data_IF_118144061662
#
_entry.id   IF_118144061662
#
_cell.length_a   1.000
_cell.length_b   1.000
_cell.length_c   1.000
_cell.angle_alpha   90.00
_cell.angle_beta   90.00
_cell.angle_gamma   90.00
#
_symmetry.space_group_name_H-M   'P 1'
#
loop_
_entity.id
_entity.type
_entity.pdbx_description
1 polymer ?
#
# COMPACT_ATOMS: atom_id res chain seq x y z
N UNK A 1 -12.29 40.72 57.43
CA UNK A 1 -11.89 42.23 57.57
C UNK A 1 -11.28 42.12 56.36
N UNK A 2 -11.28 42.62 55.20
CA UNK A 2 -10.11 43.31 54.39
C UNK A 2 -9.12 44.26 54.70
N UNK A 3 -8.56 44.91 53.98
CA UNK A 3 -8.14 45.15 52.54
C UNK A 3 -6.67 44.55 52.28
N UNK A 4 -6.13 43.72 51.44
CA UNK A 4 -5.68 44.55 49.76
C UNK A 4 -5.10 45.82 49.96
N UNK A 5 -4.25 45.50 49.77
CA UNK A 5 -3.14 47.45 49.43
C UNK A 5 -2.72 47.17 47.69
N UNK A 6 -2.90 48.41 47.43
CA UNK A 6 -2.49 48.11 45.64
C UNK A 6 -0.99 48.46 45.54
N UNK A 7 -0.26 47.89 44.57
CA UNK A 7 0.92 48.58 43.89
C UNK A 7 0.98 48.78 42.01
N UNK A 8 0.94 49.75 41.90
CA UNK A 8 0.38 50.56 40.51
C UNK A 8 1.72 50.23 39.61
N UNK A 9 1.24 50.39 38.18
CA UNK A 9 1.36 49.71 36.66
C UNK A 9 2.78 50.78 36.84
N UNK A 10 4.07 50.14 36.06
CA UNK A 10 5.07 50.82 35.30
C UNK A 10 5.12 50.04 33.74
N UNK A 11 4.93 50.67 32.93
CA UNK A 11 4.91 50.42 31.70
C UNK A 11 6.68 49.79 30.80
N UNK A 12 6.75 48.80 30.53
CA UNK A 12 8.36 48.33 29.62
C UNK A 12 7.85 49.28 28.09
N UNK A 13 9.16 49.54 27.86
CA UNK A 13 9.49 50.74 27.04
C UNK A 13 9.18 49.99 25.61
N UNK A 14 7.87 50.29 25.30
CA UNK A 14 8.41 49.66 23.40
C UNK A 14 9.11 50.07 22.58
N UNK A 15 10.55 50.00 22.21
CA UNK A 15 11.16 50.36 20.86
C UNK A 15 10.61 49.08 19.95
N UNK A 16 9.86 50.16 18.73
CA UNK A 16 9.73 49.95 17.71
C UNK A 16 10.54 49.26 16.85
N UNK A 17 10.79 48.36 16.49
CA UNK A 17 12.00 47.23 15.48
C UNK A 17 11.16 47.52 14.14
N UNK A 18 11.75 48.48 13.35
CA UNK A 18 11.10 49.10 11.98
C UNK A 18 11.11 47.62 10.77
N UNK A 19 10.37 46.94 10.69
CA UNK A 19 10.11 45.67 9.62
C UNK A 19 10.42 46.01 8.38
N UNK A 20 11.89 45.95 8.02
CA UNK A 20 11.88 46.15 6.66
C UNK A 20 11.31 44.92 5.92
N UNK A 21 10.64 45.56 4.77
CA UNK A 21 9.99 44.62 4.11
C UNK A 21 10.82 44.26 3.06
N UNK A 22 11.20 43.04 2.86
CA UNK A 22 12.25 42.33 1.51
C UNK A 22 11.02 41.80 1.01
N UNK A 23 10.92 42.87 -0.36
CA UNK A 23 10.57 42.68 -1.30
C UNK A 23 11.06 41.46 -2.66
N UNK A 24 10.95 40.05 -2.21
CA UNK A 24 11.14 38.76 -2.92
C UNK A 24 10.35 38.47 -4.46
N UNK A 25 11.19 39.27 -5.15
CA UNK A 25 11.35 39.13 -6.37
C UNK A 25 10.92 38.12 -6.97
N UNK A 26 9.90 36.92 -7.09
CA UNK A 26 9.62 36.46 -7.92
C UNK A 26 10.00 36.38 -9.16
N UNK A 27 11.41 35.71 -9.79
CA UNK A 27 11.44 35.08 -11.27
C UNK A 27 11.32 33.96 -11.30
N UNK A 28 10.25 34.27 -12.37
CA UNK A 28 9.23 33.16 -13.15
C UNK A 28 10.08 32.66 -14.28
N UNK A 29 11.04 32.00 -13.84
CA UNK A 29 12.16 31.14 -15.03
C UNK A 29 10.98 29.24 -14.87
N UNK A 30 10.10 29.70 -16.17
CA UNK A 30 9.62 28.49 -16.05
C UNK A 30 10.45 27.13 -17.41
N UNK A 31 11.22 26.81 -16.89
CA UNK A 31 12.35 25.61 -17.26
C UNK A 31 10.79 24.46 -17.40
N UNK A 32 10.89 23.89 -18.38
CA UNK A 32 9.90 22.28 -18.04
C UNK A 32 10.47 21.75 -17.47
N UNK A 33 10.44 21.38 -16.00
CA UNK A 33 10.89 20.10 -15.94
C UNK A 33 10.50 18.82 -16.37
N UNK A 34 11.61 18.40 -17.47
CA UNK A 34 11.33 17.06 -18.06
C UNK A 34 11.36 15.59 -17.09
N UNK A 35 10.50 15.05 -16.50
CA UNK A 35 9.97 14.10 -15.78
C UNK A 35 11.16 13.19 -16.74
N UNK A 36 12.22 12.68 -16.17
CA UNK A 36 13.14 11.40 -16.48
C UNK A 36 11.86 10.45 -17.10
N UNK A 37 11.82 9.73 -18.40
CA UNK A 37 10.57 8.78 -18.82
C UNK A 37 11.68 7.48 -18.29
N UNK A 38 10.64 6.49 -17.32
CA UNK A 38 10.92 5.68 -16.61
C UNK A 38 11.17 4.89 -17.53
N UNK A 39 12.24 4.41 -17.95
CA UNK A 39 12.27 3.09 -18.90
C UNK A 39 11.78 1.50 -18.19
N UNK A 40 10.67 1.47 -19.12
CA UNK A 40 9.50 0.57 -18.18
C UNK A 40 10.38 -0.81 -18.63
N UNK A 41 11.70 -1.15 -18.59
CA UNK A 41 12.10 -2.43 -18.37
C UNK A 41 12.84 -3.15 -17.25
N UNK A 42 12.05 -3.48 -16.13
CA UNK A 42 12.49 -4.32 -14.93
C UNK A 42 11.76 -5.16 -14.44
N UNK A 43 11.79 -5.90 -14.99
CA UNK A 43 11.97 -7.86 -14.93
C UNK A 43 10.36 -7.91 -13.89
N UNK A 44 9.45 -7.57 -14.19
CA UNK A 44 8.29 -7.78 -13.73
C UNK A 44 7.76 -9.49 -13.49
N UNK A 45 7.67 -9.96 -12.41
CA UNK A 45 7.69 -11.23 -12.10
C UNK A 45 5.67 -11.60 -12.98
N UNK A 46 5.70 -11.92 -13.95
CA UNK A 46 4.75 -12.14 -14.33
C UNK A 46 3.06 -12.64 -13.39
N UNK A 47 2.68 -11.46 -13.00
CA UNK A 47 1.73 -11.41 -11.99
C UNK A 47 0.62 -10.68 -12.10
N UNK A 48 -0.37 -10.67 -12.10
CA UNK A 48 -1.46 -10.14 -12.37
C UNK A 48 -2.15 -8.55 -11.11
N UNK A 49 -1.91 -9.61 -9.65
CA UNK A 49 -2.27 -8.76 -8.31
C UNK A 49 -1.11 -7.97 -8.54
N UNK A 50 -1.58 -6.38 -8.11
CA UNK A 50 -0.87 -4.95 -7.96
C UNK A 50 -0.69 -4.56 -9.77
N UNK A 51 -1.14 -5.08 -11.26
CA UNK A 51 -1.28 -4.66 -12.02
C UNK A 51 -2.89 -3.68 -11.89
N UNK A 52 -2.41 -2.57 -12.33
CA UNK A 52 -3.53 -1.09 -12.48
C UNK A 52 -4.41 -2.04 -14.02
N UNK A 53 -5.53 -1.36 -13.78
CA UNK A 53 -6.81 -1.49 -14.96
C UNK A 53 -6.43 -1.11 -16.24
N UNK A 54 -5.44 -0.08 -16.19
CA UNK A 54 -4.83 0.28 -17.99
C UNK A 54 -3.95 -1.18 -17.86
N UNK A 55 -3.09 -1.42 -17.12
CA UNK A 55 -1.68 -2.33 -17.54
C UNK A 55 -2.61 -3.78 -18.03
N UNK A 56 -3.84 -3.66 -17.16
CA UNK A 56 -4.52 -5.38 -17.43
C UNK A 56 -5.40 -5.17 -18.65
N UNK A 57 -5.53 -4.05 -19.45
CA UNK A 57 -6.14 -3.73 -20.61
C UNK A 57 -5.33 -3.62 -21.61
N UNK A 58 -3.93 -3.02 -21.44
CA UNK A 58 -2.76 -3.18 -22.17
C UNK A 58 -2.18 -5.07 -22.18
N UNK A 59 -2.35 -5.70 -21.71
CA UNK A 59 -1.93 -7.12 -21.19
C UNK A 59 -2.93 -8.15 -22.72
N UNK A 60 -4.37 -7.65 -21.97
CA UNK A 60 -4.94 -8.26 -22.78
C UNK A 60 -4.94 -7.85 -24.22
N UNK A 61 -4.75 -6.47 -24.57
CA UNK A 61 -4.62 -6.51 -25.97
C UNK A 61 -3.05 -7.14 -26.77
N UNK A 62 -2.33 -7.41 -25.88
CA UNK A 62 -0.85 -7.95 -26.31
C UNK A 62 -1.13 -9.75 -26.55
N UNK A 63 -2.07 -10.29 -25.94
CA UNK A 63 -3.02 -11.35 -26.31
C UNK A 63 -3.61 -11.29 -26.97
N UNK A 64 -4.20 -10.44 -28.05
CA UNK A 64 -4.88 -10.17 -28.88
C UNK A 64 -6.39 -10.02 -28.81
N UNK A 65 -7.05 -9.86 -27.32
CA UNK A 65 -7.96 -9.53 -26.70
C UNK A 65 -8.64 -8.06 -27.00
N UNK A 66 -9.91 -8.06 -26.54
CA UNK A 66 -10.48 -6.77 -26.58
C UNK A 66 -10.22 -6.40 -25.06
N UNK A 67 -9.73 -4.77 -25.42
CA UNK A 67 -9.89 -4.02 -24.02
C UNK A 67 -10.20 -4.37 -22.99
N UNK A 68 -11.61 -4.37 -23.24
CA UNK A 68 -12.82 -4.79 -22.15
C UNK A 68 -12.44 -5.91 -21.53
N UNK A 69 -11.52 -6.90 -21.53
CA UNK A 69 -11.14 -8.16 -21.12
C UNK A 69 -10.45 -7.95 -19.91
N UNK A 70 -9.41 -6.90 -20.44
CA UNK A 70 -8.43 -6.48 -18.95
C UNK A 70 -9.43 -5.82 -18.12
N UNK A 71 -10.48 -5.38 -18.39
CA UNK A 71 -11.21 -4.87 -17.49
C UNK A 71 -11.62 -5.60 -16.29
N UNK A 72 -12.23 -7.13 -17.22
CA UNK A 72 -12.65 -8.09 -16.76
C UNK A 72 -11.52 -8.80 -15.77
N UNK A 73 -10.43 -8.78 -16.15
CA UNK A 73 -9.19 -10.00 -15.15
C UNK A 73 -9.06 -8.50 -14.55
N UNK A 74 -9.36 -7.47 -14.56
CA UNK A 74 -9.09 -6.48 -12.87
C UNK A 74 -10.42 -6.96 -11.68
N UNK A 75 -11.52 -7.25 -12.59
CA UNK A 75 -12.77 -7.62 -11.93
C UNK A 75 -12.44 -8.55 -11.59
N UNK A 76 -11.75 -9.75 -11.64
CA UNK A 76 -11.99 -11.15 -11.55
C UNK A 76 -10.50 -10.99 -10.05
N UNK A 77 -9.34 -10.48 -10.33
CA UNK A 77 -8.25 -10.27 -9.29
C UNK A 77 -8.79 -9.55 -8.36
N UNK A 78 -9.49 -8.11 -7.81
CA UNK A 78 -9.67 -7.55 -7.10
C UNK A 78 -11.20 -7.50 -6.47
N UNK A 79 -11.88 -7.70 -7.36
CA UNK A 79 -13.30 -7.37 -6.91
C UNK A 79 -13.55 -9.01 -6.19
N UNK A 80 -13.52 -9.90 -7.43
CA UNK A 80 -13.90 -11.24 -7.02
C UNK A 80 -12.35 -12.29 -6.44
N UNK A 81 -11.46 -11.89 -6.55
CA UNK A 81 -10.74 -11.82 -5.45
C UNK A 81 -9.92 -13.60 -5.95
N UNK A 82 -10.36 -13.68 -7.00
CA UNK A 82 -9.78 -15.56 -7.46
C UNK A 82 -8.61 -15.65 -7.59
N UNK A 83 -8.31 -16.74 -6.94
CA UNK A 83 -6.56 -17.62 -6.84
C UNK A 83 -6.13 -18.19 -7.81
N UNK A 84 -6.85 -18.73 -8.40
CA UNK A 84 -6.17 -19.26 -10.27
C UNK A 84 -6.67 -18.50 -11.27
N UNK A 85 -5.92 -18.80 -12.43
CA UNK A 85 -5.86 -18.09 -13.78
C UNK A 85 -7.28 -18.74 -14.16
N UNK A 86 -7.55 -20.42 -13.89
CA UNK A 86 -8.23 -21.03 -14.44
C UNK A 86 -9.58 -21.27 -14.07
N UNK A 87 -10.01 -20.23 -13.03
CA UNK A 87 -10.64 -20.23 -12.14
C UNK A 87 -11.43 -18.68 -12.49
N UNK A 88 -11.07 -17.79 -13.98
CA UNK A 88 -11.51 -17.04 -14.57
C UNK A 88 -12.81 -17.56 -15.37
N UNK A 89 -13.93 -17.47 -14.87
CA UNK A 89 -15.34 -18.13 -15.36
C UNK A 89 -15.85 -17.64 -16.69
N UNK A 90 -15.78 -15.55 -16.14
CA UNK A 90 -15.57 -15.31 -17.88
C UNK A 90 -14.79 -14.94 -18.70
N UNK A 91 -13.74 -15.53 -18.72
CA UNK A 91 -12.61 -15.28 -19.80
C UNK A 91 -13.04 -16.60 -20.72
N UNK A 92 -12.48 -16.48 -21.97
CA UNK A 92 -12.64 -17.75 -22.65
C UNK A 92 -11.16 -18.81 -22.11
N UNK A 93 -11.78 -20.36 -22.62
CA UNK A 93 -10.81 -21.30 -21.91
C UNK A 93 -8.98 -20.64 -22.73
N UNK A 94 -9.37 -20.59 -24.15
CA UNK A 94 -7.93 -20.46 -25.10
C UNK A 94 -7.07 -18.89 -24.26
N UNK A 95 -7.58 -18.19 -23.95
CA UNK A 95 -7.47 -17.20 -23.16
C UNK A 95 -6.82 -16.88 -21.87
N UNK A 96 -7.74 -18.35 -20.87
CA UNK A 96 -6.87 -18.74 -19.54
C UNK A 96 -5.31 -19.20 -19.90
N UNK A 97 -5.67 -19.92 -21.05
CA UNK A 97 -4.71 -21.25 -21.34
C UNK A 97 -2.83 -20.15 -21.95
N UNK A 98 -3.35 -19.13 -22.60
CA UNK A 98 -2.07 -18.85 -23.05
C UNK A 98 -1.36 -17.90 -22.16
N UNK A 99 -2.26 -17.29 -21.34
CA UNK A 99 -1.91 -16.63 -19.90
C UNK A 99 -0.84 -17.71 -19.23
N UNK A 100 -1.62 -18.38 -18.84
CA UNK A 100 -0.61 -19.64 -18.35
C UNK A 100 0.71 -20.10 -19.02
N UNK A 101 0.24 -20.85 -19.90
CA UNK A 101 1.55 -21.22 -20.82
C UNK A 101 2.28 -19.52 -20.94
N UNK A 102 2.40 -18.78 -21.27
CA UNK A 102 2.82 -17.40 -21.03
C UNK A 102 3.77 -17.46 -19.36
N UNK A 103 3.25 -18.17 -18.58
CA UNK A 103 3.80 -18.41 -17.17
C UNK A 103 3.18 -16.92 -16.03
N UNK A 104 1.88 -16.33 -16.63
CA UNK A 104 1.31 -15.43 -15.41
C UNK A 104 0.70 -16.65 -14.83
N UNK A 105 0.61 -15.81 -13.46
CA UNK A 105 0.08 -16.22 -12.18
C UNK A 105 -0.77 -15.27 -11.68
N UNK A 106 -1.39 -15.13 -10.80
CA UNK A 106 -2.49 -14.45 -9.74
C UNK A 106 -1.25 -13.74 -8.91
N UNK A 107 -0.31 -14.95 -8.06
CA UNK A 107 0.29 -13.80 -7.49
C UNK A 107 -0.30 -13.46 -5.92
N UNK A 108 -1.40 -15.04 -5.41
CA UNK A 108 -1.42 -14.95 -4.27
C UNK A 108 -0.99 -16.08 -3.35
N UNK A 109 -0.23 -15.63 -2.30
CA UNK A 109 0.75 -16.54 -1.74
C UNK A 109 -0.20 -17.21 -0.50
N UNK A 110 -0.13 -18.30 0.15
CA UNK A 110 -0.46 -18.65 1.22
C UNK A 110 -0.16 -18.30 2.55
N UNK A 111 -1.66 -18.43 3.07
CA UNK A 111 -1.24 -17.97 4.65
C UNK A 111 -0.93 -19.36 5.47
N UNK A 112 0.33 -19.08 5.73
CA UNK A 112 0.62 -20.06 6.57
C UNK A 112 0.64 -20.19 7.96
N UNK A 113 0.17 -18.93 8.64
CA UNK A 113 -0.30 -19.03 9.87
C UNK A 113 -1.39 -17.24 10.05
N UNK A 114 -2.38 -17.91 10.98
CA UNK A 114 -3.66 -17.10 11.76
C UNK A 114 -3.66 -17.26 12.78
N UNK A 115 -3.44 -15.97 13.87
CA UNK A 115 -4.21 -15.38 14.84
C UNK A 115 -5.27 -14.05 15.58
N UNK A 116 -6.18 -14.87 15.84
CA UNK A 116 -7.16 -13.97 16.55
C UNK A 116 -7.06 -13.48 17.61
N UNK A 117 -6.98 -12.57 18.19
CA UNK A 117 -6.61 -12.17 19.59
C UNK A 117 -8.22 -11.58 19.98
N UNK A 118 -8.43 -11.59 21.57
CA UNK A 118 -10.14 -11.25 21.60
C UNK A 118 -10.66 -10.03 21.26
N UNK A 119 -10.03 -9.00 21.02
CA UNK A 119 -10.57 -7.67 20.67
C UNK A 119 -10.60 -7.94 18.81
N UNK A 120 -10.75 -8.82 18.38
CA UNK A 120 -11.05 -9.13 16.84
C UNK A 120 -9.44 -9.21 16.30
N UNK A 121 -8.57 -8.52 16.37
CA UNK A 121 -7.25 -7.94 15.79
C UNK A 121 -7.17 -9.38 15.26
N UNK A 122 -6.92 -9.42 14.24
CA UNK A 122 -5.90 -10.75 13.25
C UNK A 122 -4.46 -10.65 13.03
N UNK A 123 -3.87 -11.60 13.35
CA UNK A 123 -2.34 -11.44 12.90
C UNK A 123 -2.33 -12.70 11.83
N UNK A 124 -1.81 -12.07 10.71
CA UNK A 124 -1.21 -13.50 9.43
C UNK A 124 0.01 -13.40 8.99
N UNK A 125 0.60 -14.64 9.21
CA UNK A 125 1.88 -14.76 8.87
C UNK A 125 1.50 -15.71 6.94
N UNK A 126 2.10 -15.00 6.21
CA UNK A 126 2.37 -14.91 4.85
C UNK A 126 3.31 -15.55 4.42
N UNK A 127 3.23 -16.79 3.41
CA UNK A 127 4.27 -17.79 3.12
C UNK A 127 5.00 -17.08 1.45
N UNK A 128 5.91 -16.65 1.61
CA UNK A 128 5.94 -16.16 0.40
C UNK A 128 6.68 -16.54 -0.90
N UNK A 129 6.62 -16.97 -2.29
CA UNK A 129 7.67 -17.81 -2.94
C UNK A 129 8.90 -18.43 -2.87
N UNK A 130 9.81 -17.21 -2.18
CA UNK A 130 11.16 -17.56 -1.50
C UNK A 130 10.96 -18.38 -0.33
N UNK A 131 10.04 -18.61 0.10
CA UNK A 131 10.00 -19.50 1.80
C UNK A 131 9.67 -18.57 2.91
N UNK A 132 10.16 -17.37 2.23
CA UNK A 132 10.01 -15.96 3.50
C UNK A 132 8.72 -15.92 4.09
N UNK A 133 8.40 -15.59 5.26
CA UNK A 133 7.41 -15.04 5.95
C UNK A 133 7.67 -13.55 6.07
N UNK A 134 5.91 -13.09 6.42
CA UNK A 134 5.78 -11.89 6.29
C UNK A 134 4.94 -11.33 6.90
N UNK A 135 4.46 -10.91 8.25
CA UNK A 135 3.54 -9.89 8.76
C UNK A 135 2.46 -9.43 8.25
N UNK A 136 1.16 -9.77 8.32
CA UNK A 136 0.09 -8.03 8.16
C UNK A 136 -0.53 -8.51 9.34
N UNK A 137 -1.46 -7.57 9.54
CA UNK A 137 -2.37 -7.23 10.58
C UNK A 137 -3.72 -6.57 10.77
N UNK A 138 -4.72 -7.02 10.84
CA UNK A 138 -6.37 -6.68 10.49
C UNK A 138 -6.60 -5.82 11.90
N UNK A 139 -6.96 -4.56 11.99
CA UNK A 139 -6.86 -4.22 13.59
C UNK A 139 -8.58 -3.82 13.29
N UNK A 140 -9.64 -4.45 13.70
CA UNK A 140 -10.91 -4.07 13.43
C UNK A 140 -11.03 -2.69 14.75
N UNK A 141 -11.96 -1.37 14.48
CA UNK A 141 -12.00 -0.16 15.18
C UNK A 141 -13.28 -0.03 14.82
N UNK A 142 -14.06 -0.24 16.09
CA UNK A 142 -15.24 0.80 15.91
C UNK A 142 -15.36 2.23 16.68
N UNK A 143 -15.97 3.07 15.93
CA UNK A 143 -15.78 4.59 16.55
C UNK A 143 -16.75 5.09 17.46
N UNK A 144 -17.11 6.57 18.49
CA UNK A 144 -18.12 6.16 19.22
C UNK A 144 -19.01 6.31 18.48
N UNK A 145 -19.45 6.64 17.05
CA UNK A 145 -20.62 6.72 16.48
C UNK A 145 -21.31 5.60 15.69
N UNK A 146 -20.53 4.34 16.68
CA UNK A 146 -21.20 3.07 15.91
C UNK A 146 -20.54 2.64 14.43
N UNK A 147 -20.03 3.04 13.55
CA UNK A 147 -19.10 3.43 12.43
C UNK A 147 -17.88 1.94 12.94
N UNK A 148 -17.39 1.08 11.75
CA UNK A 148 -16.69 0.24 11.96
C UNK A 148 -15.40 -0.04 10.90
N UNK A 149 -14.26 0.82 11.09
CA UNK A 149 -12.69 0.61 10.37
C UNK A 149 -12.31 -0.44 10.30
N UNK A 150 -11.61 -1.31 9.74
CA UNK A 150 -11.15 -1.94 9.51
C UNK A 150 -9.24 -1.23 8.96
N UNK A 151 -8.45 -1.62 10.10
CA UNK A 151 -6.85 -0.92 10.00
C UNK A 151 -6.06 -2.23 9.54
N UNK A 152 -5.58 -1.75 8.21
CA UNK A 152 -4.46 -2.79 7.99
C UNK A 152 -2.89 -2.35 7.74
N UNK A 153 -2.34 -3.27 8.66
CA UNK A 153 -0.95 -2.83 9.08
C UNK A 153 -0.35 -3.89 7.59
N UNK A 154 0.70 -3.26 7.40
CA UNK A 154 1.36 -3.73 5.75
C UNK A 154 2.78 -3.91 5.95
N UNK A 155 3.32 -5.01 5.44
CA UNK A 155 4.57 -5.15 5.31
C UNK A 155 4.97 -4.31 4.23
N UNK A 156 6.41 -4.11 3.93
CA UNK A 156 7.08 -3.40 2.44
C UNK A 156 8.30 -4.16 2.43
N UNK A 157 8.81 -4.79 3.57
CA UNK A 157 10.11 -5.40 3.41
C UNK A 157 10.44 -7.09 3.98
N UNK A 158 11.13 -7.86 3.84
CA UNK A 158 11.16 -8.89 4.51
C UNK A 158 12.37 -8.44 5.25
N UNK A 159 12.26 -8.36 6.80
CA UNK A 159 13.45 -7.85 7.60
C UNK A 159 13.39 -6.34 7.20
N UNK A 160 13.99 -5.69 8.27
CA UNK A 160 14.80 -4.22 8.00
C UNK A 160 16.04 -3.84 8.25
N UNK A 161 16.18 -3.29 7.64
CA UNK A 161 18.50 -2.56 7.35
C UNK A 161 18.09 -1.20 8.67
N UNK A 162 17.55 -0.65 9.12
CA UNK A 162 17.85 0.52 10.26
C UNK A 162 17.82 -0.23 11.52
N UNK A 163 17.77 -2.14 11.70
CA UNK A 163 18.37 -2.61 12.83
C UNK A 163 17.68 -1.84 14.17
N UNK A 164 16.60 -1.20 14.38
CA UNK A 164 16.31 -0.24 15.89
C UNK A 164 16.08 -1.36 16.96
N UNK A 165 16.77 -1.07 17.92
CA UNK A 165 17.17 -2.63 19.23
C UNK A 165 15.98 -2.70 19.78
N UNK A 166 14.55 -1.96 19.73
CA UNK A 166 13.61 -2.40 20.28
C UNK A 166 12.85 -2.95 19.26
N UNK A 167 13.04 -3.63 17.69
CA UNK A 167 12.37 -3.63 16.54
C UNK A 167 12.64 -5.20 16.48
N UNK A 168 11.65 -5.91 16.60
CA UNK A 168 11.77 -7.40 16.54
C UNK A 168 12.56 -7.46 15.21
N UNK A 169 11.22 -7.36 13.91
CA UNK A 169 12.00 -7.23 12.70
C UNK A 169 13.04 -6.71 12.39
N UNK A 170 13.95 -5.51 12.98
CA UNK A 170 15.26 -4.96 13.14
C UNK A 170 16.00 -6.43 13.86
N UNK A 171 15.61 -7.01 14.64
CA UNK A 171 16.72 -7.83 14.75
C UNK A 171 16.78 -9.00 13.97
N UNK A 172 16.17 -8.97 12.88
CA UNK A 172 16.10 -10.15 12.08
C UNK A 172 17.05 -10.01 10.83
N UNK A 173 17.60 -8.97 10.79
CA UNK A 173 18.28 -8.30 9.66
C UNK A 173 17.42 -7.71 8.29
N UNK A 174 18.26 -8.00 7.59
CA UNK A 174 17.09 -7.54 5.89
C UNK A 174 17.36 -8.30 5.17
N UNK A 175 16.69 -8.63 4.06
CA UNK A 175 16.70 -9.75 2.96
C UNK A 175 15.92 -8.63 1.69
N UNK A 176 15.29 -8.32 1.35
CA UNK A 176 15.08 -7.56 0.59
C UNK A 176 13.67 -6.96 0.68
N UNK A 177 13.49 -6.16 -0.63
CA UNK A 177 11.91 -5.46 -0.97
C UNK A 177 10.90 -6.33 -1.30
N UNK A 178 10.04 -6.03 -0.75
CA UNK A 178 8.57 -6.81 -1.22
C UNK A 178 8.42 -6.14 -2.69
N UNK A 179 8.08 -7.74 -3.61
CA UNK A 179 7.48 -6.99 -5.06
C UNK A 179 6.38 -6.36 -4.54
N UNK A 180 5.35 -5.94 -5.67
CA UNK A 180 4.12 -5.10 -5.88
C UNK A 180 2.91 -6.39 -5.21
N UNK A 181 3.06 -7.05 -6.17
CA UNK A 181 2.27 -8.19 -5.71
C UNK A 181 2.24 -8.25 -3.85
N UNK A 182 2.76 -8.93 -3.58
CA UNK A 182 3.69 -9.08 -2.14
C UNK A 182 2.91 -8.13 -0.94
N UNK A 183 2.82 -7.13 -1.52
CA UNK A 183 2.24 -5.42 -0.74
C UNK A 183 0.81 -5.67 -0.80
N UNK A 184 0.25 -5.47 -2.09
CA UNK A 184 -1.13 -5.19 -2.39
C UNK A 184 -1.72 -6.83 -2.03
N UNK A 185 -1.25 -7.71 -2.00
CA UNK A 185 -2.38 -8.97 -1.21
C UNK A 185 -2.39 -9.01 0.08
N UNK A 186 -1.56 -8.05 1.23
CA UNK A 186 -1.49 -8.40 2.61
C UNK A 186 -3.07 -7.56 2.61
N UNK A 187 -3.35 -6.52 1.88
CA UNK A 187 -4.48 -5.72 1.58
C UNK A 187 -5.59 -6.46 1.70
N UNK A 188 -5.80 -7.24 -0.08
CA UNK A 188 -6.76 -8.05 0.15
C UNK A 188 -7.45 -9.14 0.90
N UNK A 189 -6.23 -9.68 1.82
CA UNK A 189 -6.34 -10.89 2.72
C UNK A 189 -7.85 -10.32 3.48
N UNK A 190 -7.68 -9.32 4.08
CA UNK A 190 -8.69 -9.20 4.84
C UNK A 190 -10.11 -8.32 4.15
N UNK A 191 -9.96 -8.08 3.31
CA UNK A 191 -11.14 -7.99 2.03
C UNK A 191 -11.96 -9.56 2.26
N UNK A 192 -10.67 -10.61 1.98
CA UNK A 192 -11.44 -11.59 2.18
C UNK A 192 -12.04 -12.70 3.07
N UNK A 193 -12.07 -12.24 4.48
CA UNK A 193 -12.36 -12.14 5.74
C UNK A 193 -13.49 -11.42 5.69
N UNK A 194 -14.73 -11.81 5.33
CA UNK A 194 -16.38 -10.76 5.67
C UNK A 194 -16.15 -10.71 7.12
N UNK A 195 -15.43 -9.45 7.27
CA UNK A 195 -15.47 -8.42 9.06
C UNK A 195 -16.95 -7.54 8.47
#
# INVERSE_FOLDING_TARGET
MTPMAALRNAPPIMRAVQLRTLTIACNNSTSPVTLPSVDKKKQDSRVLLGMSELDLQQLALEFGQQKYRGKQLHHLVYKRKVKGIQDFSHLPLAFRNELQEAGWSVGRSPIYKEVTAADGTVKLLIKLEDNRLVETVGIPVEDEKGSFRLTACVSSQVGCPLRCSFCATGKGGFSRNLKRHEIVEQVCLYCLCNF
#
